data_IF_001770576838
#
_entry.id   IF_001770576838
#
_cell.length_a   1.000
_cell.length_b   1.000
_cell.length_c   1.000
_cell.angle_alpha   90.00
_cell.angle_beta   90.00
_cell.angle_gamma   90.00
#
_symmetry.space_group_name_H-M   'P 1'
#
loop_
_entity.id
_entity.type
_entity.pdbx_description
1 polymer ?
#
# COMPACT_ATOMS: atom_id res chain seq x y z
N UNK A 1 50.65 -12.03 23.43
CA UNK A 1 50.07 -12.45 22.62
C UNK A 1 49.43 -11.30 22.40
N UNK A 2 49.73 -10.99 21.01
CA UNK A 2 49.37 -10.02 19.64
C UNK A 2 49.78 -8.69 20.12
N UNK A 3 50.24 -7.58 19.55
CA UNK A 3 50.43 -6.98 17.78
C UNK A 3 49.07 -6.46 17.78
N UNK A 4 49.47 -5.08 17.64
CA UNK A 4 50.00 -4.16 16.65
C UNK A 4 49.77 -2.76 17.14
N UNK A 5 50.93 -1.40 17.25
CA UNK A 5 50.70 -0.30 16.81
C UNK A 5 50.79 0.08 15.60
N UNK A 6 49.86 0.21 15.00
CA UNK A 6 50.23 1.40 13.68
C UNK A 6 51.18 2.37 13.63
N UNK A 7 51.78 2.50 12.11
CA UNK A 7 52.67 3.54 11.84
C UNK A 7 52.83 3.68 10.64
N UNK A 8 52.51 4.93 10.11
CA UNK A 8 52.08 5.43 8.73
C UNK A 8 53.79 5.27 8.37
N UNK A 9 53.96 5.11 6.83
CA UNK A 9 55.33 5.47 5.85
C UNK A 9 54.63 5.87 4.42
N UNK A 10 54.57 7.25 4.49
CA UNK A 10 54.43 7.46 2.76
C UNK A 10 55.86 7.39 1.80
N UNK A 11 56.05 6.97 0.94
CA UNK A 11 56.71 7.43 -0.01
C UNK A 11 55.95 7.11 -1.52
N UNK A 12 56.13 8.73 -1.97
CA UNK A 12 57.24 9.46 -3.41
C UNK A 12 56.64 8.91 -4.63
N UNK A 13 55.84 9.60 -5.79
CA UNK A 13 56.67 10.44 -6.77
C UNK A 13 56.48 9.92 -7.70
N UNK A 14 56.36 10.32 -9.01
CA UNK A 14 55.67 11.55 -9.29
C UNK A 14 55.69 11.15 -11.00
N UNK A 15 54.89 12.12 -11.74
CA UNK A 15 54.88 12.63 -13.05
C UNK A 15 54.91 12.16 -13.84
N UNK A 16 54.11 11.15 -15.01
CA UNK A 16 54.28 11.18 -16.30
C UNK A 16 53.19 11.96 -17.04
N UNK A 17 53.84 13.14 -17.70
CA UNK A 17 53.59 14.08 -18.88
C UNK A 17 52.48 13.92 -19.93
N UNK A 18 51.45 15.18 -19.86
CA UNK A 18 50.47 15.58 -20.46
C UNK A 18 51.44 15.81 -21.85
N UNK A 19 50.48 14.95 -22.92
CA UNK A 19 51.34 15.45 -24.46
C UNK A 19 50.72 16.87 -24.86
N UNK A 20 51.80 17.17 -25.48
CA UNK A 20 51.07 18.57 -26.17
C UNK A 20 50.95 18.25 -27.84
N UNK A 21 49.53 18.70 -27.91
CA UNK A 21 49.05 19.04 -29.24
C UNK A 21 49.29 20.72 -29.53
N UNK A 22 50.52 20.87 -30.49
CA UNK A 22 50.47 22.19 -31.16
C UNK A 22 50.79 22.21 -32.20
N UNK A 23 50.82 22.44 -33.74
CA UNK A 23 51.08 23.72 -34.24
C UNK A 23 50.76 22.97 -35.76
N UNK A 24 49.92 24.17 -35.89
CA UNK A 24 49.57 25.12 -37.38
C UNK A 24 50.13 24.46 -38.96
N UNK A 25 49.69 24.66 -39.68
CA UNK A 25 49.06 25.44 -40.38
C UNK A 25 48.39 25.76 -42.06
N UNK A 26 47.59 24.93 -42.75
CA UNK A 26 47.50 25.36 -43.97
C UNK A 26 46.36 25.75 -44.33
N UNK A 27 46.91 27.22 -45.14
CA UNK A 27 45.50 28.01 -45.47
C UNK A 27 45.83 27.98 -47.14
N UNK A 28 44.74 28.04 -47.52
CA UNK A 28 44.66 28.27 -49.27
C UNK A 28 43.79 27.43 -49.83
N UNK A 29 42.45 27.27 -50.56
CA UNK A 29 41.95 28.60 -51.11
C UNK A 29 40.33 27.96 -51.19
N UNK A 30 39.46 29.01 -50.83
CA UNK A 30 38.13 28.89 -51.77
C UNK A 30 37.36 28.50 -52.02
N UNK A 31 36.14 28.52 -51.55
CA UNK A 31 34.94 28.10 -52.08
C UNK A 31 33.76 29.11 -51.31
N UNK A 32 33.48 29.15 -51.84
CA UNK A 32 31.42 30.18 -51.75
C UNK A 32 30.72 28.90 -52.71
N UNK A 33 29.70 28.17 -51.54
CA UNK A 33 28.90 27.65 -52.47
C UNK A 33 27.58 28.64 -51.84
N UNK A 34 26.58 29.49 -52.07
CA UNK A 34 25.58 30.11 -51.89
C UNK A 34 24.24 29.25 -51.08
N UNK A 35 23.42 29.12 -50.36
CA UNK A 35 22.19 28.48 -50.10
C UNK A 35 22.35 27.53 -49.10
N UNK A 36 22.06 26.95 -48.08
CA UNK A 36 21.48 26.44 -47.22
C UNK A 36 21.06 26.33 -45.89
N UNK A 37 21.01 27.56 -45.52
CA UNK A 37 20.25 27.88 -43.98
C UNK A 37 18.69 27.22 -43.48
N UNK A 38 18.37 26.02 -44.47
CA UNK A 38 16.71 26.05 -44.08
C UNK A 38 17.00 24.75 -43.62
N UNK A 39 17.96 23.70 -43.76
CA UNK A 39 17.76 22.25 -43.54
C UNK A 39 17.76 21.76 -42.13
N UNK A 40 18.15 22.49 -40.71
CA UNK A 40 18.83 22.30 -39.68
C UNK A 40 17.59 21.89 -38.61
N UNK A 41 16.33 22.94 -39.18
CA UNK A 41 15.20 23.44 -38.31
C UNK A 41 14.22 22.26 -38.65
N UNK A 42 13.88 21.50 -39.53
CA UNK A 42 13.03 20.83 -39.89
C UNK A 42 13.13 19.44 -38.73
N UNK A 43 14.66 18.49 -38.98
CA UNK A 43 14.70 17.17 -38.15
C UNK A 43 14.83 17.86 -36.09
N UNK A 44 15.15 19.19 -35.68
CA UNK A 44 14.65 19.57 -34.66
C UNK A 44 13.00 19.75 -34.39
N UNK A 45 12.40 20.23 -35.01
CA UNK A 45 11.24 20.06 -34.95
C UNK A 45 10.39 19.07 -34.81
N UNK A 46 10.76 17.51 -35.96
CA UNK A 46 10.39 16.75 -36.31
C UNK A 46 10.38 16.38 -34.72
N UNK A 47 11.70 16.06 -34.49
CA UNK A 47 12.20 15.54 -32.77
C UNK A 47 11.36 15.52 -31.79
N UNK A 48 10.83 17.19 -31.69
CA UNK A 48 9.98 18.08 -30.74
C UNK A 48 9.14 17.18 -30.71
N UNK A 49 8.05 17.10 -31.93
CA UNK A 49 6.89 16.65 -32.12
C UNK A 49 6.38 15.23 -31.58
N UNK A 50 7.51 14.32 -32.00
CA UNK A 50 7.93 13.05 -31.84
C UNK A 50 7.52 12.66 -29.84
N UNK A 51 8.37 13.82 -28.94
CA UNK A 51 8.49 14.20 -27.69
C UNK A 51 7.53 14.61 -26.79
N UNK A 52 6.66 15.20 -27.63
CA UNK A 52 5.40 15.44 -27.67
C UNK A 52 4.14 14.50 -27.45
N UNK A 53 4.46 13.39 -28.62
CA UNK A 53 3.62 12.30 -28.61
C UNK A 53 3.97 11.27 -27.98
N UNK A 54 4.99 11.45 -26.75
CA UNK A 54 5.43 10.40 -26.26
C UNK A 54 4.65 10.80 -24.99
N UNK A 55 4.49 12.17 -24.36
CA UNK A 55 3.84 12.50 -22.97
C UNK A 55 2.34 11.98 -23.14
N UNK A 56 1.51 11.15 -24.40
CA UNK A 56 -0.04 11.38 -24.05
C UNK A 56 -0.36 10.15 -23.51
N UNK A 57 0.51 8.72 -22.97
CA UNK A 57 0.80 7.23 -22.55
C UNK A 57 0.31 7.90 -21.42
N UNK A 58 0.22 8.29 -20.31
CA UNK A 58 0.14 8.33 -18.60
C UNK A 58 -1.13 8.27 -18.51
N UNK A 59 -1.67 7.25 -18.85
CA UNK A 59 -2.80 6.66 -18.20
C UNK A 59 -2.29 6.41 -17.10
N UNK A 60 -3.20 7.13 -16.15
CA UNK A 60 -3.29 6.69 -14.36
C UNK A 60 -3.75 5.39 -14.46
N UNK A 61 -2.82 4.16 -13.86
CA UNK A 61 -3.91 3.16 -13.81
C UNK A 61 -3.95 3.08 -12.28
N UNK A 62 -5.04 3.74 -12.02
CA UNK A 62 -5.83 3.64 -10.95
C UNK A 62 -5.35 2.32 -9.96
N UNK A 63 -4.32 1.82 -9.04
CA UNK A 63 -3.87 0.83 -8.47
C UNK A 63 -5.20 0.52 -7.81
N UNK A 64 -5.66 -0.99 -8.33
CA UNK A 64 -6.85 -1.51 -8.06
C UNK A 64 -6.16 -2.33 -6.54
N UNK A 65 -6.32 -1.84 -4.90
CA UNK A 65 -6.25 -2.02 -4.29
C UNK A 65 -6.21 -3.15 -3.75
N UNK A 66 -5.12 -3.83 -3.38
CA UNK A 66 -5.29 -5.41 -2.61
C UNK A 66 -6.38 -5.45 -1.43
N UNK A 67 -6.69 -6.49 -1.84
CA UNK A 67 -8.31 -6.49 -0.50
C UNK A 67 -7.43 -7.42 0.79
N UNK A 68 -7.28 -6.83 1.51
CA UNK A 68 -6.87 -7.04 3.29
C UNK A 68 -7.65 -7.57 4.30
N UNK A 69 -7.64 -7.90 5.37
CA UNK A 69 -8.69 -8.07 6.32
C UNK A 69 -8.70 -6.88 7.19
N UNK A 70 -8.42 -6.19 7.04
CA UNK A 70 -8.78 -4.83 7.73
C UNK A 70 -9.31 -3.64 6.85
N UNK A 71 -10.17 -4.56 5.61
CA UNK A 71 -10.94 -3.86 4.96
C UNK A 71 -12.29 -4.21 5.45
N UNK A 72 -12.45 -5.43 6.66
CA UNK A 72 -13.69 -5.50 7.54
C UNK A 72 -13.63 -4.29 8.57
N UNK A 73 -14.49 -3.93 8.50
CA UNK A 73 -14.67 -2.68 9.32
C UNK A 73 -15.94 -3.21 10.55
N UNK A 74 -15.48 -3.22 12.12
CA UNK A 74 -16.21 -3.55 13.32
C UNK A 74 -16.56 -1.93 13.71
N UNK A 75 -17.77 -1.88 13.80
CA UNK A 75 -18.56 -0.54 14.51
C UNK A 75 -19.59 -1.38 15.16
N UNK A 76 -19.16 -0.22 16.65
CA UNK A 76 -20.10 -0.32 17.87
C UNK A 76 -20.72 1.34 18.25
N UNK A 77 -21.92 0.56 18.81
CA UNK A 77 -22.67 1.70 19.40
C UNK A 77 -23.40 1.27 20.52
N UNK A 78 -23.73 2.24 21.78
CA UNK A 78 -24.58 2.15 23.04
C UNK A 78 -26.11 2.06 22.01
N UNK A 79 -26.78 1.21 22.81
CA UNK A 79 -27.92 1.09 21.94
C UNK A 79 -29.59 2.26 23.20
N UNK A 80 -28.60 2.35 24.12
CA UNK A 80 -29.57 3.04 24.94
C UNK A 80 -30.53 2.25 25.82
N UNK A 81 -30.33 0.80 25.75
CA UNK A 81 -30.86 -0.36 26.28
C UNK A 81 -30.38 -0.40 27.67
N UNK A 82 -31.04 -0.91 28.86
CA UNK A 82 -30.45 -1.62 29.74
C UNK A 82 -31.03 -2.97 30.00
N UNK A 83 -29.91 -3.94 30.24
CA UNK A 83 -30.45 -5.46 30.01
C UNK A 83 -29.69 -5.94 31.55
N UNK A 84 -30.63 -5.93 32.51
CA UNK A 84 -29.79 -6.76 34.24
C UNK A 84 -28.64 -5.93 34.46
N UNK A 85 -29.41 -4.05 34.38
CA UNK A 85 -28.47 -3.19 34.84
C UNK A 85 -27.33 -3.26 34.64
N UNK A 86 -26.76 -3.46 32.99
CA UNK A 86 -25.66 -3.30 32.01
C UNK A 86 -26.78 -2.74 31.29
N UNK A 87 -25.29 -1.74 30.25
CA UNK A 87 -25.48 -0.63 29.10
C UNK A 87 -25.51 -2.01 28.08
N UNK A 88 -26.43 -1.90 26.98
CA UNK A 88 -26.38 -2.81 25.60
C UNK A 88 -25.43 -1.76 24.43
N UNK A 89 -24.66 -2.97 23.82
CA UNK A 89 -24.26 -2.26 22.50
C UNK A 89 -24.46 -3.10 21.78
N UNK A 90 -24.55 -1.99 20.27
CA UNK A 90 -25.13 -3.00 18.89
C UNK A 90 -23.45 -2.81 18.52
N UNK A 91 -23.19 -4.04 17.85
CA UNK A 91 -22.00 -4.37 17.02
C UNK A 91 -22.40 -4.23 15.24
N UNK A 92 -21.80 -4.03 14.36
CA UNK A 92 -22.29 -4.09 13.07
C UNK A 92 -20.41 -4.66 12.50
N UNK A 93 -20.76 -5.36 11.70
CA UNK A 93 -19.31 -5.67 10.78
C UNK A 93 -19.75 -5.96 9.10
N UNK A 94 -19.18 -5.32 8.84
CA UNK A 94 -19.24 -4.89 7.12
C UNK A 94 -17.87 -5.21 6.24
N UNK A 95 -17.95 -5.74 5.56
CA UNK A 95 -16.77 -5.99 4.33
C UNK A 95 -16.87 -4.64 3.40
N UNK A 96 -15.52 -3.71 3.06
CA UNK A 96 -15.40 -2.75 2.43
C UNK A 96 -14.77 -2.81 1.06
N UNK A 97 -13.96 -4.34 1.16
CA UNK A 97 -13.49 -4.76 -0.12
C UNK A 97 -14.37 -5.10 -1.42
N UNK A 98 -13.61 -5.30 -2.55
CA UNK A 98 -15.17 -5.21 -3.49
C UNK A 98 -14.73 -7.26 -3.46
N UNK A 99 -13.97 -7.86 -2.85
CA UNK A 99 -14.24 -9.09 -2.79
C UNK A 99 -14.34 -9.63 -1.70
N UNK A 100 -15.25 -11.05 -1.57
CA UNK A 100 -16.43 -11.63 -1.06
C UNK A 100 -14.83 -11.80 0.34
N UNK A 101 -15.05 -11.50 1.82
CA UNK A 101 -14.51 -12.03 2.77
C UNK A 101 -15.14 -13.18 3.82
N UNK A 102 -14.50 -14.83 3.59
CA UNK A 102 -15.27 -15.37 4.19
C UNK A 102 -14.47 -15.94 6.04
N UNK A 103 -14.71 -16.88 6.44
CA UNK A 103 -13.91 -17.37 8.03
C UNK A 103 -13.50 -15.86 8.70
N UNK A 104 -14.37 -15.21 8.53
CA UNK A 104 -13.97 -14.22 9.76
C UNK A 104 -13.88 -14.37 11.05
N UNK A 105 -12.72 -13.98 11.24
CA UNK A 105 -12.50 -14.71 13.11
C UNK A 105 -12.25 -12.87 13.69
N UNK A 106 -12.43 -12.67 15.34
CA UNK A 106 -12.45 -11.84 16.08
C UNK A 106 -12.22 -12.57 17.03
N UNK A 107 -11.57 -11.83 18.26
CA UNK A 107 -11.40 -11.92 19.43
C UNK A 107 -12.68 -11.75 20.31
N UNK A 108 -12.57 -12.35 20.88
CA UNK A 108 -14.07 -12.75 21.82
C UNK A 108 -13.87 -13.06 23.25
N UNK A 109 -12.54 -13.88 23.58
CA UNK A 109 -12.48 -13.78 25.07
C UNK A 109 -12.51 -12.66 26.38
N UNK A 110 -13.13 -13.10 26.99
CA UNK A 110 -13.36 -12.54 28.28
C UNK A 110 -14.89 -11.79 28.42
N UNK A 111 -15.57 -11.69 27.07
CA UNK A 111 -16.77 -11.30 26.89
C UNK A 111 -17.54 -11.81 28.19
N UNK A 112 -18.23 -10.93 29.23
CA UNK A 112 -19.39 -11.20 29.51
C UNK A 112 -20.29 -10.95 29.66
N UNK A 113 -21.47 -10.73 28.58
CA UNK A 113 -22.78 -10.87 28.31
C UNK A 113 -23.67 -11.06 29.41
N UNK A 114 -24.23 -10.62 30.21
CA UNK A 114 -25.51 -10.52 30.98
C UNK A 114 -26.71 -11.25 30.04
N UNK A 115 -26.62 -10.66 28.62
CA UNK A 115 -27.39 -11.65 27.64
C UNK A 115 -27.07 -12.22 26.48
N UNK A 116 -27.84 -13.45 26.25
CA UNK A 116 -27.33 -14.17 25.18
C UNK A 116 -26.86 -13.62 23.73
N UNK A 117 -26.08 -13.77 23.36
CA UNK A 117 -25.20 -13.15 22.25
C UNK A 117 -26.02 -14.07 20.94
N UNK A 118 -26.70 -13.69 19.91
CA UNK A 118 -26.82 -14.34 18.84
C UNK A 118 -25.75 -15.26 17.97
N UNK A 119 -25.92 -16.92 18.41
CA UNK A 119 -25.14 -17.44 18.19
C UNK A 119 -24.86 -17.79 16.12
N UNK A 120 -25.95 -16.99 15.50
CA UNK A 120 -26.18 -17.32 14.09
C UNK A 120 -25.12 -15.99 13.67
N UNK A 121 -24.81 -15.07 14.20
CA UNK A 121 -24.11 -13.80 14.04
C UNK A 121 -22.81 -13.87 14.73
N UNK A 122 -22.18 -14.53 15.72
CA UNK A 122 -21.29 -14.84 15.72
C UNK A 122 -21.59 -15.82 17.34
N UNK A 123 -20.54 -16.98 16.98
CA UNK A 123 -20.55 -17.88 18.26
C UNK A 123 -18.83 -18.33 18.37
N UNK A 124 -18.19 -18.85 19.71
CA UNK A 124 -16.77 -19.18 20.04
C UNK A 124 -16.78 -20.20 19.23
N UNK A 125 -15.09 -20.73 18.71
CA UNK A 125 -14.76 -21.73 17.92
C UNK A 125 -13.40 -22.21 19.19
N UNK A 126 -13.37 -21.40 19.82
CA UNK A 126 -12.59 -21.63 20.87
C UNK A 126 -12.52 -20.44 22.25
N UNK A 127 -12.08 -20.61 23.15
CA UNK A 127 -12.15 -19.93 24.09
C UNK A 127 -11.65 -18.29 23.86
N UNK A 128 -10.94 -18.33 22.78
CA UNK A 128 -10.59 -16.71 22.38
C UNK A 128 -11.28 -16.40 21.14
N UNK A 129 -11.45 -17.33 20.37
CA UNK A 129 -11.76 -16.99 18.85
C UNK A 129 -13.40 -17.39 18.82
N UNK A 130 -14.00 -16.32 17.93
CA UNK A 130 -15.45 -16.48 18.03
C UNK A 130 -15.37 -15.99 15.94
N UNK A 131 -16.20 -16.93 15.64
CA UNK A 131 -16.02 -17.00 14.06
C UNK A 131 -17.94 -16.34 13.55
N UNK A 132 -17.70 -15.30 12.64
CA UNK A 132 -19.09 -14.85 12.48
C UNK A 132 -19.92 -15.50 11.54
N UNK A 133 -21.04 -14.88 11.04
CA UNK A 133 -22.01 -15.94 10.40
C UNK A 133 -21.53 -17.25 10.16
N UNK A 134 -20.91 -18.68 10.68
CA UNK A 134 -20.56 -19.43 10.63
C UNK A 134 -19.33 -19.63 9.63
N UNK A 135 -18.64 -18.75 9.85
CA UNK A 135 -17.50 -18.86 8.58
C UNK A 135 -18.16 -18.22 7.21
N UNK A 136 -19.43 -18.18 6.82
CA UNK A 136 -20.04 -17.88 5.64
C UNK A 136 -19.19 -16.36 4.76
N UNK A 137 -19.23 -16.08 3.49
CA UNK A 137 -18.48 -15.05 2.79
C UNK A 137 -19.74 -13.66 2.99
N UNK A 138 -18.90 -12.70 3.48
CA UNK A 138 -19.40 -11.32 3.31
C UNK A 138 -18.97 -10.60 2.33
N UNK A 139 -20.01 -10.34 1.32
CA UNK A 139 -20.09 -9.68 0.05
C UNK A 139 -19.73 -7.66 0.25
N UNK A 140 -19.61 -7.04 -0.17
CA UNK A 140 -19.32 -5.56 -0.28
C UNK A 140 -21.02 -5.14 -0.27
N UNK A 141 -21.69 -4.60 0.41
CA UNK A 141 -22.55 -4.00 0.00
C UNK A 141 -23.96 -5.17 0.38
N UNK A 142 -23.36 -6.10 0.96
CA UNK A 142 -24.47 -7.45 1.91
C UNK A 142 -24.75 -6.28 3.01
N UNK A 143 -25.83 -6.67 3.59
CA UNK A 143 -26.14 -5.74 5.07
C UNK A 143 -24.90 -6.73 6.06
N UNK A 144 -24.91 -5.54 7.24
CA UNK A 144 -23.66 -6.12 7.90
C UNK A 144 -23.85 -7.07 8.54
N UNK A 145 -23.05 -7.85 9.48
CA UNK A 145 -23.65 -8.87 10.39
C UNK A 145 -23.36 -8.20 11.65
N UNK A 146 -24.57 -8.35 12.54
CA UNK A 146 -25.19 -7.31 13.42
C UNK A 146 -25.34 -8.29 14.41
N UNK A 147 -25.01 -7.92 15.78
CA UNK A 147 -25.62 -8.96 17.28
C UNK A 147 -25.14 -7.77 18.07
N UNK A 148 -26.32 -7.99 19.29
CA UNK A 148 -26.01 -7.44 20.70
C UNK A 148 -25.05 -8.36 21.63
N UNK A 149 -25.09 -7.25 22.72
CA UNK A 149 -24.22 -7.63 24.27
C UNK A 149 -24.63 -6.95 25.25
N UNK A 150 -25.01 -6.81 26.38
CA UNK A 150 -25.22 -6.39 27.32
C UNK A 150 -23.82 -6.44 28.32
N UNK A 151 -22.91 -5.41 28.64
CA UNK A 151 -21.92 -5.39 29.58
C UNK A 151 -21.41 -4.25 30.06
N UNK A 152 -20.89 -4.26 31.14
CA UNK A 152 -20.17 -2.98 32.06
C UNK A 152 -19.64 -2.08 31.24
N UNK A 153 -18.91 -2.39 29.73
CA UNK A 153 -17.66 -1.31 29.07
C UNK A 153 -18.22 -2.35 27.63
N UNK A 154 -17.80 -1.38 26.47
CA UNK A 154 -17.37 -1.83 25.31
C UNK A 154 -16.60 -2.72 25.28
N UNK A 155 -16.47 -3.70 24.58
CA UNK A 155 -15.58 -4.30 23.71
C UNK A 155 -15.27 -4.20 22.15
N UNK A 156 -14.05 -4.25 22.36
CA UNK A 156 -13.55 -4.19 20.88
C UNK A 156 -13.70 -4.84 19.43
N UNK A 157 -13.99 -6.60 20.00
CA UNK A 157 -14.06 -7.24 19.16
C UNK A 157 -12.62 -7.39 18.03
N UNK A 158 -11.47 -7.39 17.91
CA UNK A 158 -10.56 -7.13 17.39
C UNK A 158 -10.45 -8.44 16.30
N UNK A 159 -10.37 -7.96 14.76
CA UNK A 159 -10.58 -8.86 14.17
C UNK A 159 -8.78 -9.50 13.76
N UNK A 160 -9.14 -10.98 14.07
CA UNK A 160 -7.99 -11.76 14.02
C UNK A 160 -7.49 -12.29 12.32
N UNK A 161 -8.58 -12.63 11.93
CA UNK A 161 -8.83 -13.13 10.38
C UNK A 161 -9.43 -13.52 9.98
N UNK A 162 -8.88 -13.89 8.28
CA UNK A 162 -10.04 -13.57 7.10
C UNK A 162 -9.58 -14.22 6.02
N UNK A 163 -10.98 -14.74 4.95
CA UNK A 163 -10.36 -15.01 3.85
C UNK A 163 -10.66 -14.67 3.02
N UNK A 164 -9.86 -14.14 1.69
CA UNK A 164 -10.23 -13.05 0.58
C UNK A 164 -10.57 -13.67 -0.84
N UNK A 165 -11.51 -13.48 -1.00
CA UNK A 165 -11.69 -14.29 -2.01
C UNK A 165 -12.29 -13.31 -3.31
N UNK A 166 -11.17 -13.28 -4.22
CA UNK A 166 -11.14 -12.50 -5.44
C UNK A 166 -10.75 -13.64 -6.27
#
# INVERSE_FOLDING_TARGET
>A
MSLHPGTNKQAEASREKLKPYHLTAVWLTMARPAAAATFVFLPSLLLLSLALLCNASQGEVAAVAACRAADLVVRQRATGRVVEGKPEYAVEVANRCRCAQSRVVLRCYGLSSVESVDPRAIRPVDDERCVLRGGRPIRRGAPPVRFTYAWMTPFDFPLVSSQVHC
#
